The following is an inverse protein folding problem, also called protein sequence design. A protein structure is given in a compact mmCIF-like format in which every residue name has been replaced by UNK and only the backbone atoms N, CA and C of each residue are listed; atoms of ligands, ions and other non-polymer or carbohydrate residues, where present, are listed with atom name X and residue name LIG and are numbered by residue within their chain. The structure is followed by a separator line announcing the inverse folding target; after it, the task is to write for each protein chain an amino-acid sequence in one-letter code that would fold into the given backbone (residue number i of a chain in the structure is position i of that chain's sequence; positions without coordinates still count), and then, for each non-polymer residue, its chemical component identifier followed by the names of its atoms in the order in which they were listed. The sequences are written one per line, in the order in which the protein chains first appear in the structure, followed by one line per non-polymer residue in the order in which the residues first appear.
data_IF_495730896138
#
_entry.id   IF_495730896138
#
_cell.length_a   1.000
_cell.length_b   1.000
_cell.length_c   1.000
_cell.angle_alpha   90.00
_cell.angle_beta   90.00
_cell.angle_gamma   90.00
#
_symmetry.space_group_name_H-M   'P 1'
#
loop_
_entity.id
_entity.type
_entity.pdbx_description
1 polymer ?
#
# COMPACT_ATOMS: atom_id res chain seq x y z
N UNK A 1 -17.30 -2.33 -5.28
CA UNK A 1 -16.40 -2.42 -3.76
C UNK A 1 -15.20 -3.41 -3.58
N UNK A 2 -14.41 -3.44 -2.81
CA UNK A 2 -13.39 -4.32 -3.04
C UNK A 2 -13.79 -5.02 -2.17
N UNK A 3 -13.06 -6.80 -2.33
CA UNK A 3 -13.42 -8.01 -1.45
C UNK A 3 -13.41 -7.35 0.72
N UNK A 4 -12.44 -6.30 0.53
CA UNK A 4 -12.11 -5.92 1.76
C UNK A 4 -13.67 -5.23 2.60
N UNK A 5 -13.93 -4.26 1.79
CA UNK A 5 -15.38 -3.35 2.00
C UNK A 5 -16.43 -3.84 2.12
N UNK A 6 -16.36 -5.19 1.22
CA UNK A 6 -17.48 -6.36 1.91
C UNK A 6 -17.00 -6.82 3.17
N UNK A 7 -16.48 -7.58 3.26
CA UNK A 7 -15.85 -8.00 4.81
C UNK A 7 -16.49 -7.02 5.73
N UNK A 8 -15.71 -6.21 6.22
CA UNK A 8 -15.75 -5.06 6.98
C UNK A 8 -17.45 -4.41 7.12
N UNK A 9 -18.56 -4.10 5.79
CA UNK A 9 -19.53 -4.25 5.77
C UNK A 9 -20.45 -5.44 6.42
N UNK A 10 -19.76 -6.24 6.27
CA UNK A 10 -20.50 -7.76 6.73
C UNK A 10 -20.32 -7.49 8.46
N UNK A 11 -18.94 -7.51 9.03
CA UNK A 11 -18.42 -7.43 10.55
C UNK A 11 -19.51 -6.51 10.90
N UNK A 12 -20.05 -5.09 10.34
CA UNK A 12 -20.51 -3.95 11.10
C UNK A 12 -21.75 -4.48 11.23
N UNK A 13 -22.36 -4.96 10.37
CA UNK A 13 -24.10 -5.45 10.46
C UNK A 13 -23.80 -6.80 11.30
N UNK A 14 -22.87 -7.48 11.48
CA UNK A 14 -22.93 -8.17 12.57
C UNK A 14 -22.93 -8.18 14.35
N UNK A 15 -22.15 -6.94 14.23
CA UNK A 15 -22.03 -6.18 15.02
C UNK A 15 -23.52 -5.61 15.67
N UNK A 16 -24.11 -4.95 14.96
CA UNK A 16 -25.59 -4.52 15.34
C UNK A 16 -26.56 -5.33 15.23
N UNK A 17 -26.78 -6.33 15.00
CA UNK A 17 -27.15 -7.76 15.49
C UNK A 17 -26.68 -8.09 16.79
N UNK A 18 -25.63 -7.40 17.60
CA UNK A 18 -25.70 -8.06 18.69
C UNK A 18 -24.49 -9.09 18.93
N UNK A 19 -23.96 -9.41 17.57
CA UNK A 19 -23.52 -10.85 17.06
C UNK A 19 -22.51 -11.33 18.33
N UNK A 20 -21.83 -12.56 19.44
CA UNK A 20 -20.15 -12.34 19.56
C UNK A 20 -19.82 -12.80 19.00
N UNK A 21 -18.51 -11.64 18.83
CA UNK A 21 -16.93 -11.56 18.21
C UNK A 21 -16.12 -12.90 17.97
N UNK A 22 -16.49 -14.11 18.62
CA UNK A 22 -16.00 -15.44 18.37
C UNK A 22 -16.93 -15.83 17.19
N UNK A 23 -18.14 -15.35 17.19
CA UNK A 23 -19.36 -16.05 16.03
C UNK A 23 -18.98 -15.61 14.45
N UNK A 24 -18.52 -14.22 15.18
CA UNK A 24 -18.06 -13.34 13.83
C UNK A 24 -17.22 -13.57 13.07
N UNK A 25 -15.89 -13.90 13.82
CA UNK A 25 -14.62 -14.80 12.85
C UNK A 25 -15.11 -15.84 12.69
N UNK A 26 -15.72 -16.73 13.45
CA UNK A 26 -16.35 -17.70 12.64
C UNK A 26 -16.85 -17.70 11.00
N UNK A 27 -17.39 -16.98 10.76
CA UNK A 27 -18.81 -16.36 9.76
C UNK A 27 -18.34 -16.08 8.71
N UNK A 28 -17.31 -14.76 8.95
CA UNK A 28 -16.56 -13.91 8.37
C UNK A 28 -15.41 -14.69 7.68
N UNK A 29 -15.01 -15.40 8.52
CA UNK A 29 -13.46 -15.93 8.76
C UNK A 29 -12.15 -15.10 8.32
N UNK A 30 -12.04 -14.36 9.34
CA UNK A 30 -11.47 -13.20 9.46
C UNK A 30 -10.97 -13.14 11.01
N UNK A 31 -9.76 -12.34 10.91
CA UNK A 31 -8.95 -12.19 12.10
C UNK A 31 -9.65 -11.55 13.45
N UNK A 32 -9.51 -12.07 14.33
CA UNK A 32 -10.06 -11.31 15.73
C UNK A 32 -9.71 -9.74 15.63
N UNK A 33 -8.40 -9.49 15.62
CA UNK A 33 -8.10 -7.87 15.04
C UNK A 33 -8.67 -7.18 14.36
N UNK A 34 -9.02 -7.32 12.72
CA UNK A 34 -9.86 -6.87 12.19
C UNK A 34 -11.27 -6.17 12.49
N UNK A 35 -12.34 -7.16 13.53
CA UNK A 35 -13.68 -7.31 13.99
C UNK A 35 -12.98 -6.13 15.40
N UNK A 36 -12.10 -6.03 15.96
CA UNK A 36 -11.84 -4.84 16.76
C UNK A 36 -11.69 -3.73 16.61
N UNK A 37 -10.59 -4.05 15.13
CA UNK A 37 -10.18 -2.82 14.03
C UNK A 37 -11.70 -2.39 13.68
N UNK A 38 -12.81 -2.81 13.21
CA UNK A 38 -14.00 -2.31 12.75
C UNK A 38 -14.80 -1.77 13.79
N UNK A 39 -14.93 -2.27 15.20
CA UNK A 39 -15.81 -2.05 16.32
C UNK A 39 -15.32 -0.72 16.20
N UNK A 40 -13.98 -0.26 16.60
CA UNK A 40 -13.29 1.09 16.69
C UNK A 40 -13.84 2.13 15.61
N UNK A 41 -13.24 1.62 14.13
CA UNK A 41 -14.05 2.39 13.23
C UNK A 41 -15.37 2.85 13.60
N UNK A 42 -16.24 2.24 14.36
CA UNK A 42 -17.90 2.71 14.70
C UNK A 42 -17.81 3.66 15.47
N UNK A 43 -16.72 3.05 17.05
CA UNK A 43 -16.74 4.25 18.04
C UNK A 43 -16.22 5.45 17.36
N UNK A 44 -15.85 5.33 16.30
CA UNK A 44 -15.20 6.70 16.18
C UNK A 44 -16.07 7.26 14.85
N UNK A 45 -16.95 7.00 15.13
CA UNK A 45 -17.59 7.49 13.61
C UNK A 45 -16.81 7.41 12.23
N UNK A 46 -15.88 6.54 11.71
CA UNK A 46 -15.20 6.80 10.95
C UNK A 46 -15.76 5.79 9.57
N UNK A 47 -15.52 5.98 8.39
CA UNK A 47 -16.19 5.35 7.67
C UNK A 47 -15.32 3.88 7.33
N UNK A 48 -16.13 2.96 6.98
CA UNK A 48 -16.32 1.77 7.02
C UNK A 48 -14.94 1.03 6.05
N UNK A 49 -14.62 1.89 4.89
CA UNK A 49 -13.79 2.35 4.04
C UNK A 49 -12.50 2.05 4.64
N UNK A 50 -11.32 1.25 3.95
CA UNK A 50 -10.07 1.07 3.62
C UNK A 50 -9.76 2.49 3.19
N UNK A 51 -8.51 3.06 3.94
CA UNK A 51 -7.79 4.36 3.84
C UNK A 51 -6.87 3.80 2.41
N UNK A 52 -6.76 4.82 1.33
CA UNK A 52 -5.50 4.46 0.57
C UNK A 52 -4.47 4.11 1.51
N UNK A 53 -3.57 3.36 1.30
CA UNK A 53 -2.18 3.56 1.36
C UNK A 53 -1.54 4.30 0.52
N UNK A 54 -0.64 5.05 2.23
CA UNK A 54 0.08 5.57 1.56
C UNK A 54 1.45 5.24 0.54
N UNK A 55 0.85 5.38 -1.25
CA UNK A 55 1.92 4.74 -2.05
C UNK A 55 3.36 5.08 -1.78
N UNK A 56 4.14 4.93 -0.82
CA UNK A 56 5.35 5.16 -0.85
C UNK A 56 6.18 4.72 -0.94
N UNK A 57 5.72 3.41 -1.97
CA UNK A 57 6.35 2.50 -2.69
C UNK A 57 6.23 2.72 -4.22
N UNK A 58 5.25 3.34 -4.54
CA UNK A 58 4.90 3.97 -5.80
C UNK A 58 5.83 5.36 -6.34
N UNK A 59 5.91 6.35 -5.45
CA UNK A 59 6.51 7.13 -5.68
C UNK A 59 7.61 7.15 -6.38
N UNK A 60 8.39 5.82 -6.10
CA UNK A 60 9.88 6.08 -6.36
C UNK A 60 9.92 5.58 -8.28
N UNK A 61 8.55 5.53 -8.79
CA UNK A 61 8.69 4.36 -10.09
C UNK A 61 8.09 5.07 -10.77
N UNK A 62 7.63 6.52 -10.22
CA UNK A 62 6.37 7.23 -11.50
C UNK A 62 6.85 7.31 -12.75
N UNK A 63 5.92 7.48 -13.78
CA UNK A 63 6.92 7.10 -15.27
C UNK A 63 7.69 8.80 -15.08
N UNK A 64 7.81 9.91 -14.88
CA UNK A 64 8.61 10.76 -14.55
C UNK A 64 9.55 10.42 -14.38
N UNK A 65 9.71 9.71 -13.18
CA UNK A 65 11.11 9.38 -12.25
C UNK A 65 12.00 8.00 -13.99
N UNK A 66 11.14 7.23 -14.33
CA UNK A 66 11.25 6.58 -14.83
C UNK A 66 12.35 7.16 -16.40
N UNK A 67 11.49 8.08 -16.72
CA UNK A 67 12.04 9.09 -18.02
C UNK A 67 13.15 9.39 -17.74
N UNK A 68 13.07 10.33 -16.55
CA UNK A 68 14.61 10.78 -16.06
C UNK A 68 15.59 9.90 -15.55
N UNK A 69 15.44 9.21 -15.14
CA UNK A 69 16.61 7.97 -14.92
C UNK A 69 17.30 7.28 -16.10
N UNK A 70 16.27 6.87 -16.94
CA UNK A 70 16.65 6.41 -18.55
C UNK A 70 17.23 7.59 -19.57
N UNK A 71 17.06 8.82 -19.09
CA UNK A 71 18.00 10.07 -19.43
C UNK A 71 19.62 10.22 -18.87
N UNK A 72 19.67 10.34 -17.95
CA UNK A 72 20.37 10.10 -17.07
C UNK A 72 21.73 9.12 -17.68
N UNK A 73 21.02 8.10 -17.38
CA UNK A 73 21.78 6.51 -17.47
C UNK A 73 22.22 6.41 -18.91
N UNK A 74 21.42 6.97 -20.44
CA UNK A 74 22.01 7.05 -21.66
C UNK A 74 23.10 8.49 -21.49
N UNK A 75 22.71 9.31 -20.94
CA UNK A 75 23.82 10.07 -21.36
C UNK A 75 25.34 9.94 -20.60
N UNK A 76 24.94 9.24 -19.49
CA UNK A 76 26.56 8.83 -18.67
C UNK A 76 26.02 7.29 -18.20
N UNK A 77 26.14 6.11 -19.04
CA UNK A 77 26.07 5.05 -18.75
C UNK A 77 27.07 4.53 -17.38
N UNK A 78 28.61 5.20 -17.20
CA UNK A 78 29.38 4.47 -16.63
C UNK A 78 28.86 4.93 -14.93
N UNK A 79 28.01 6.13 -14.61
CA UNK A 79 27.24 6.41 -13.64
C UNK A 79 26.86 5.47 -12.52
N UNK A 80 27.87 5.59 -11.31
CA UNK A 80 27.81 4.96 -10.07
C UNK A 80 25.79 5.11 -9.91
N UNK A 81 25.78 3.83 -8.98
CA UNK A 81 24.45 4.02 -8.75
C UNK A 81 24.20 5.31 -7.38
N UNK A 82 25.39 5.36 -6.48
CA UNK A 82 25.49 6.17 -5.73
C UNK A 82 25.63 7.48 -6.20
N UNK A 83 25.93 7.78 -7.03
CA UNK A 83 25.93 9.29 -7.79
C UNK A 83 24.28 9.55 -8.42
N UNK A 84 23.91 8.77 -8.89
CA UNK A 84 22.72 8.84 -9.36
C UNK A 84 21.46 9.11 -8.05
N UNK A 85 22.01 8.37 -6.72
CA UNK A 85 21.32 8.68 -5.41
C UNK A 85 21.45 10.18 -5.01
N UNK A 86 22.69 10.76 -5.43
CA UNK A 86 22.35 12.33 -4.68
C UNK A 86 21.45 13.14 -6.12
N UNK A 87 21.26 12.46 -7.24
CA UNK A 87 20.74 13.33 -8.32
C UNK A 87 18.74 13.34 -8.17
N UNK A 88 18.89 12.20 -7.21
CA UNK A 88 17.00 11.61 -7.72
C UNK A 88 17.03 11.84 -5.84
N UNK A 89 17.54 11.71 -4.71
CA UNK A 89 17.39 12.00 -3.79
C UNK A 89 16.59 10.05 -3.35
N UNK A 90 16.84 9.36 -4.01
CA UNK A 90 16.34 8.19 -3.57
C UNK A 90 17.48 6.69 -3.84
N UNK A 91 16.62 6.28 -2.83
CA UNK A 91 17.47 4.89 -2.03
C UNK A 91 18.67 4.15 -3.26
N UNK A 92 20.00 3.92 -3.23
CA UNK A 92 20.44 3.44 -4.29
C UNK A 92 19.73 1.96 -4.77
N UNK A 93 19.17 1.01 -3.93
CA UNK A 93 18.86 0.03 -4.19
C UNK A 93 17.00 0.09 -4.57
N UNK A 94 17.09 1.10 -4.87
CA UNK A 94 15.59 1.57 -5.71
C UNK A 94 15.69 1.87 -7.36
N UNK A 95 16.72 2.65 -7.22
CA UNK A 95 17.53 3.22 -8.45
C UNK A 95 17.86 2.03 -9.35
N UNK A 96 18.58 1.26 -8.51
CA UNK A 96 19.37 -0.27 -8.87
C UNK A 96 18.14 -1.26 -9.12
N UNK A 97 17.28 -1.64 -8.55
CA UNK A 97 15.97 -2.20 -9.05
C UNK A 97 14.82 -1.42 -10.24
N UNK A 98 15.15 -0.17 -10.51
CA UNK A 98 14.64 0.50 -11.68
C UNK A 98 14.83 0.08 -12.57
N UNK A 99 16.78 0.34 -12.65
CA UNK A 99 17.47 -0.09 -13.87
C UNK A 99 17.36 -1.17 -14.57
N UNK A 100 16.99 -2.17 -13.77
CA UNK A 100 17.12 -3.58 -13.68
C UNK A 100 15.89 -4.23 -14.44
N UNK A 101 14.80 -4.21 -13.48
CA UNK A 101 13.39 -4.05 -13.89
C UNK A 101 12.80 -3.55 -15.05
N UNK A 102 13.00 -2.17 -14.98
CA UNK A 102 11.90 -1.13 -16.01
C UNK A 102 12.11 -0.19 -17.05
N UNK A 103 14.52 -0.57 -17.04
CA UNK A 103 14.73 -0.55 -18.19
C UNK A 103 15.57 -1.19 -18.68
N UNK A 104 16.07 -2.36 -18.42
CA UNK A 104 16.80 -3.33 -18.84
C UNK A 104 16.05 -3.97 -19.94
#
# INVERSE_FOLDING_TARGET
MSEQDVKRKRISDLLDAEIKVVKIMDIVKCSRSLVFKVTRMKKDEKGLKRKARSGGHNLKRTPEFLERLEKKTKEDPTKSMKCLFNDFFVDPMIINRAVKEDLG
#
